data_IF_328511847848
#
_entry.id   IF_328511847848
#
_cell.length_a   1.000
_cell.length_b   1.000
_cell.length_c   1.000
_cell.angle_alpha   90.00
_cell.angle_beta   90.00
_cell.angle_gamma   90.00
#
_symmetry.space_group_name_H-M   'P 1'
#
loop_
_entity.id
_entity.type
_entity.pdbx_description
1 polymer ?
#
# COMPACT_ATOMS: atom_id res chain seq x y z
N UNK A 1 -0.21 -8.80 16.94
CA UNK A 1 1.21 -9.31 16.08
C UNK A 1 0.17 -8.42 14.70
N UNK A 2 0.80 -7.43 13.95
CA UNK A 2 0.16 -6.98 13.00
C UNK A 2 -0.61 -7.54 11.86
N UNK A 3 -1.92 -6.75 11.60
CA UNK A 3 -2.25 -7.59 10.71
C UNK A 3 -1.95 -7.29 9.66
N UNK A 4 -1.93 -8.47 8.63
CA UNK A 4 -2.17 -8.51 7.25
C UNK A 4 -3.32 -7.58 6.53
N UNK A 5 -2.18 -7.11 5.22
CA UNK A 5 -3.42 -6.41 4.58
C UNK A 5 -3.96 -6.67 3.40
N UNK A 6 -5.00 -6.54 2.67
CA UNK A 6 -5.27 -7.33 1.52
C UNK A 6 -6.03 -6.23 0.15
N UNK A 7 -6.18 -6.89 -1.08
CA UNK A 7 -6.58 -6.00 -1.85
C UNK A 7 -7.97 -5.05 -1.67
N UNK A 8 -7.79 -3.58 -2.30
CA UNK A 8 -8.74 -2.54 -1.64
C UNK A 8 -8.27 -1.96 -0.51
N UNK A 9 -6.94 -2.36 0.21
CA UNK A 9 -6.55 -1.45 1.36
C UNK A 9 -6.00 -0.12 0.98
N UNK A 10 -6.26 0.99 1.59
CA UNK A 10 -6.20 1.95 1.79
C UNK A 10 -4.65 2.98 1.78
N UNK A 11 -3.82 3.21 1.25
CA UNK A 11 -2.46 3.73 1.68
C UNK A 11 -2.64 5.17 1.73
N UNK A 12 -1.94 5.87 2.09
CA UNK A 12 -1.61 7.58 1.85
C UNK A 12 -0.04 7.69 2.09
N UNK A 13 0.07 8.85 1.13
CA UNK A 13 1.20 9.16 1.23
C UNK A 13 1.53 11.00 1.91
N UNK A 14 2.30 10.68 2.49
CA UNK A 14 2.59 11.93 3.44
C UNK A 14 2.78 13.27 2.70
N UNK A 15 3.28 12.95 1.30
CA UNK A 15 3.02 14.40 0.29
C UNK A 15 2.35 14.64 -0.24
N UNK A 16 0.72 13.37 -0.44
CA UNK A 16 -0.15 13.24 -1.05
C UNK A 16 -1.25 14.03 -0.76
N UNK A 17 -2.34 14.82 -1.09
CA UNK A 17 -3.65 15.52 -0.69
C UNK A 17 -4.56 14.53 -0.77
N UNK A 18 -4.20 13.13 -1.76
CA UNK A 18 -5.16 12.08 -0.92
C UNK A 18 -4.93 11.28 -0.43
N UNK A 19 -5.94 9.72 -0.21
CA UNK A 19 -5.63 8.41 -0.08
C UNK A 19 -5.40 8.27 -1.76
N UNK A 20 -5.31 6.81 -1.86
CA UNK A 20 -5.16 5.45 -2.65
C UNK A 20 -5.26 4.14 -2.12
N UNK A 21 -5.81 3.49 -3.33
CA UNK A 21 -6.41 2.11 -2.75
C UNK A 21 -5.39 1.41 -3.96
N UNK A 22 -5.10 0.19 -2.91
CA UNK A 22 -3.89 -0.97 -3.13
C UNK A 22 -4.90 -2.36 -4.10
N UNK A 23 -4.31 -2.33 -5.11
CA UNK A 23 -4.93 -3.74 -5.95
C UNK A 23 -3.33 -4.49 -6.10
N UNK A 24 -4.25 -5.37 -5.36
CA UNK A 24 -3.35 -6.81 -5.08
C UNK A 24 -3.08 -7.74 -6.91
N UNK A 25 -1.84 -7.89 -7.64
CA UNK A 25 -2.20 -8.29 -8.29
C UNK A 25 -0.41 -9.71 -8.58
N UNK A 26 0.12 -9.53 -7.54
CA UNK A 26 1.23 -10.54 -7.04
C UNK A 26 0.43 -12.24 -7.50
N UNK A 27 -0.47 -12.08 -6.88
CA UNK A 27 -1.33 -14.00 -6.12
C UNK A 27 -2.25 -13.83 -6.84
N UNK A 28 -3.21 -14.83 -6.74
CA UNK A 28 -5.04 -14.64 -7.19
C UNK A 28 -5.58 -15.56 -6.53
N UNK A 29 -5.36 -16.51 -5.38
CA UNK A 29 -5.43 -17.58 -4.35
C UNK A 29 -5.73 -17.35 -3.27
N UNK A 30 -4.40 -16.73 -2.74
CA UNK A 30 -4.32 -16.61 -0.93
C UNK A 30 -5.72 -15.33 -1.10
N UNK A 31 -5.97 -15.76 0.02
CA UNK A 31 -7.20 -14.90 0.37
C UNK A 31 -7.49 -14.55 1.89
N UNK A 32 -7.81 -13.38 2.58
CA UNK A 32 -8.24 -12.82 4.08
C UNK A 32 -9.76 -12.43 3.49
N UNK A 33 -10.79 -12.73 3.92
CA UNK A 33 -12.08 -12.22 3.88
C UNK A 33 -12.61 -11.88 2.44
N UNK A 34 -12.42 -13.07 1.59
CA UNK A 34 -12.62 -13.39 -0.17
C UNK A 34 -11.63 -11.87 -0.45
N UNK A 35 -10.43 -11.66 -0.15
CA UNK A 35 -10.08 -10.44 -0.83
C UNK A 35 -8.40 -11.35 -0.78
N UNK A 36 -8.61 -10.77 -2.01
CA UNK A 36 -6.80 -11.00 -2.09
C UNK A 36 -6.11 -10.37 -0.76
N UNK A 37 -4.91 -10.98 -0.67
CA UNK A 37 -3.70 -11.15 0.46
C UNK A 37 -2.37 -10.23 -0.52
N UNK A 38 -2.09 -9.20 0.05
CA UNK A 38 -1.12 -8.00 -0.64
C UNK A 38 0.55 -8.88 -0.04
N UNK A 39 1.50 -8.83 -1.30
CA UNK A 39 2.98 -9.18 -0.88
C UNK A 39 4.10 -8.07 -1.35
N UNK A 40 4.92 -7.77 -1.01
CA UNK A 40 6.18 -7.14 -1.06
C UNK A 40 5.78 -6.41 -3.03
N UNK A 41 5.98 -7.35 -3.81
CA UNK A 41 5.67 -7.55 -5.30
C UNK A 41 4.20 -6.26 -5.21
N UNK A 42 3.48 -5.74 -5.00
CA UNK A 42 2.17 -5.18 -4.84
C UNK A 42 2.90 -3.90 -4.80
N UNK A 43 4.03 -3.19 -5.40
CA UNK A 43 4.37 -2.14 -5.86
C UNK A 43 4.76 -1.43 -7.00
N UNK A 44 3.75 -1.72 -8.15
CA UNK A 44 3.89 -1.22 -9.58
C UNK A 44 3.10 -0.12 -9.46
N UNK A 45 4.01 1.09 -9.57
CA UNK A 45 2.72 2.43 -10.11
C UNK A 45 1.76 2.42 -11.10
N UNK A 46 0.76 3.25 -10.85
CA UNK A 46 -0.43 3.11 -11.68
C UNK A 46 -0.93 1.73 -11.85
N UNK A 47 -0.74 0.62 -11.18
CA UNK A 47 -0.96 -0.50 -11.37
C UNK A 47 -1.28 -0.89 -9.73
N UNK A 48 -0.39 -1.36 -9.09
CA UNK A 48 -0.83 -1.49 -7.30
C UNK A 48 -0.82 -0.23 -6.87
N UNK A 49 -0.53 0.69 -6.95
CA UNK A 49 -0.81 1.92 -6.22
C UNK A 49 -1.33 3.11 -7.43
N UNK A 50 -2.30 3.63 -7.14
CA UNK A 50 -3.05 4.94 -8.05
C UNK A 50 -2.20 5.85 -7.18
N UNK A 51 -2.46 7.07 -8.20
CA UNK A 51 -2.07 8.90 -7.75
C UNK A 51 -2.63 8.98 -6.34
N UNK A 52 -2.03 10.01 -5.47
CA UNK A 52 -2.22 10.17 -4.34
C UNK A 52 -2.50 11.64 -4.09
N UNK A 53 -3.80 12.03 -5.51
CA UNK A 53 -3.94 13.44 -6.05
C UNK A 53 -2.52 14.13 -6.26
N UNK A 54 -2.64 15.49 -5.93
CA UNK A 54 -1.30 16.63 -5.91
C UNK A 54 -0.09 15.92 -4.75
N UNK A 55 0.49 16.39 -5.77
CA UNK A 55 1.88 15.96 -4.36
C UNK A 55 3.06 17.39 -3.87
N UNK A 56 2.98 17.66 -2.93
CA UNK A 56 3.19 18.82 -1.72
C UNK A 56 5.05 19.34 -2.54
N UNK A 57 5.61 18.05 -2.68
CA UNK A 57 7.18 17.84 -3.10
C UNK A 57 7.15 18.54 -4.83
N UNK A 58 6.03 18.56 -5.87
CA UNK A 58 6.33 19.15 -6.74
C UNK A 58 5.41 20.49 -6.93
N UNK A 59 5.62 21.90 -6.66
CA UNK A 59 5.18 22.88 -6.95
C UNK A 59 5.29 23.55 -7.97
N UNK A 60 4.26 24.41 -8.72
CA UNK A 60 4.34 24.64 -9.89
C UNK A 60 3.78 26.11 -9.62
N UNK A 61 3.57 27.33 -10.74
CA UNK A 61 3.11 28.54 -10.42
C UNK A 61 1.68 28.33 -10.39
N UNK A 62 0.90 27.30 -10.35
CA UNK A 62 -0.47 27.20 -10.09
C UNK A 62 -0.71 26.38 -9.47
N UNK A 63 0.26 25.94 -8.32
CA UNK A 63 -0.16 25.05 -6.98
C UNK A 63 0.91 23.32 -7.26
N UNK A 64 0.27 22.26 -7.15
CA UNK A 64 1.30 21.41 -7.58
C UNK A 64 0.97 20.16 -8.28
N UNK A 65 2.49 19.17 -9.44
CA UNK A 65 1.98 18.47 -9.86
C UNK A 65 1.02 17.48 -9.81
N UNK A 66 0.79 16.55 -10.02
CA UNK A 66 0.15 14.81 -9.73
C UNK A 66 0.61 13.80 -9.00
N UNK A 67 0.25 13.42 -7.57
CA UNK A 67 1.58 12.68 -6.63
C UNK A 67 1.41 11.20 -8.13
N UNK A 68 2.07 11.26 -8.69
CA UNK A 68 2.13 9.73 -8.93
C UNK A 68 3.01 9.06 -8.49
N UNK A 69 2.84 7.86 -7.91
CA UNK A 69 3.34 6.92 -6.98
C UNK A 69 5.03 6.76 -7.49
N UNK A 70 6.07 6.72 -6.78
CA UNK A 70 7.53 5.70 -7.10
C UNK A 70 7.69 4.97 -6.19
N UNK A 71 6.97 4.31 -5.89
CA UNK A 71 7.58 3.69 -4.77
C UNK A 71 8.11 2.51 -4.74
N UNK A 72 9.45 2.40 -3.74
CA UNK A 72 10.78 1.73 -3.43
C UNK A 72 10.12 0.36 -3.44
N UNK A 73 11.38 -0.19 -2.08
CA UNK A 73 10.78 -1.31 -1.22
C UNK A 73 10.28 -0.78 0.12
N UNK A 74 8.94 -2.25 -0.05
CA UNK A 74 7.87 -2.53 0.91
C UNK A 74 9.28 -2.60 1.94
N UNK A 75 8.86 -1.82 3.46
CA UNK A 75 9.70 -2.17 4.59
C UNK A 75 8.84 -2.53 5.78
N UNK A 76 8.87 -2.88 6.63
CA UNK A 76 8.07 -3.52 8.04
C UNK A 76 6.96 -4.68 6.96
N UNK A 77 7.83 -5.17 6.22
CA UNK A 77 7.01 -6.68 5.94
C UNK A 77 6.92 -7.75 6.74
N UNK A 78 6.82 -9.12 6.43
CA UNK A 78 6.92 -10.24 7.54
C UNK A 78 7.58 -10.44 7.82
N UNK A 79 8.39 -11.55 8.72
CA UNK A 79 9.83 -12.04 8.81
C UNK A 79 10.25 -13.22 8.13
N UNK A 80 8.76 -14.23 8.07
CA UNK A 80 8.38 -15.61 7.80
C UNK A 80 7.64 -15.96 6.94
N UNK A 81 6.64 -15.16 7.08
CA UNK A 81 5.01 -15.61 6.16
C UNK A 81 5.25 -15.31 4.62
N UNK A 82 4.91 -16.29 3.92
CA UNK A 82 5.46 -15.45 2.20
C UNK A 82 4.19 -16.09 1.46
N UNK A 83 3.91 -15.58 0.49
CA UNK A 83 2.96 -16.11 -1.09
C UNK A 83 4.15 -16.47 -1.94
N UNK A 84 4.24 -16.91 -2.35
CA UNK A 84 5.33 -17.23 -3.82
C UNK A 84 6.65 -16.91 -3.67
N UNK A 85 7.25 -17.04 -1.92
CA UNK A 85 8.51 -16.45 -1.55
C UNK A 85 8.49 -15.39 -1.29
N UNK A 86 7.33 -14.42 -1.45
CA UNK A 86 7.33 -13.00 -1.51
C UNK A 86 6.32 -12.53 0.01
N UNK A 87 7.28 -11.57 0.59
CA UNK A 87 6.78 -11.23 2.13
C UNK A 87 5.43 -10.14 2.11
N UNK A 88 4.84 -10.95 3.00
CA UNK A 88 3.77 -10.37 3.22
C UNK A 88 3.40 -8.93 3.25
N UNK A 89 2.70 -8.01 3.34
CA UNK A 89 2.25 -6.77 3.74
C UNK A 89 1.52 -6.91 4.89
N UNK A 90 1.81 -5.99 5.76
CA UNK A 90 0.74 -5.63 7.02
C UNK A 90 0.79 -4.04 6.90
N UNK A 91 -0.33 -4.29 8.18
CA UNK A 91 -0.79 -2.71 8.38
C UNK A 91 0.57 -1.69 8.87
N UNK A 92 1.57 -2.45 9.56
CA UNK A 92 2.75 -1.64 9.70
C UNK A 92 3.80 -1.28 8.37
N UNK A 93 3.38 -1.83 7.51
CA UNK A 93 4.05 -1.83 6.31
C UNK A 93 4.08 -0.48 5.18
N UNK A 94 5.52 -0.07 5.29
CA UNK A 94 5.75 1.18 4.24
C UNK A 94 6.77 1.26 3.65
N UNK A 95 6.39 1.85 1.91
CA UNK A 95 7.55 2.05 0.99
C UNK A 95 8.09 3.60 1.08
N UNK A 96 8.93 4.29 1.10
CA UNK A 96 9.32 5.18 0.27
C UNK A 96 9.16 5.76 -0.99
N UNK A 97 8.99 6.63 -1.89
CA UNK A 97 8.39 7.31 -2.83
C UNK A 97 9.66 8.04 -3.18
N UNK A 98 10.21 7.48 -4.57
CA UNK A 98 11.50 8.19 -4.91
C UNK A 98 11.47 9.92 -5.59
N UNK A 99 9.97 10.51 -5.17
CA UNK A 99 10.03 11.63 -5.40
C UNK A 99 10.65 12.13 -3.47
N UNK A 100 10.45 11.58 -3.01
CA UNK A 100 10.42 12.06 -1.36
C UNK A 100 9.58 11.95 -0.26
N UNK A 101 8.71 11.55 -0.76
CA UNK A 101 7.25 11.16 -0.15
C UNK A 101 7.45 9.49 1.14
N UNK A 102 6.62 9.28 1.82
CA UNK A 102 6.63 7.99 2.72
C UNK A 102 5.21 7.81 2.31
N UNK A 103 4.57 6.39 1.54
CA UNK A 103 3.49 5.64 1.50
C UNK A 103 3.21 4.82 2.58
N UNK A 104 2.28 5.07 3.33
CA UNK A 104 1.66 3.92 4.90
C UNK A 104 0.35 3.78 4.73
N UNK A 105 0.15 2.25 4.78
CA UNK A 105 -1.26 1.76 5.20
C UNK A 105 -2.02 2.54 5.99
N UNK A 106 -3.46 2.92 5.64
CA UNK A 106 -3.99 3.52 6.61
C UNK A 106 -5.48 3.05 6.86
N UNK A 107 -5.87 2.01 6.15
CA UNK A 107 -6.81 0.73 6.31
C UNK A 107 -6.36 -0.37 5.80
N UNK A 108 -6.70 -1.47 6.38
CA UNK A 108 -6.17 -2.58 6.05
C UNK A 108 -6.90 -3.51 4.65
N UNK A 109 -7.91 -2.65 4.28
CA UNK A 109 -9.03 -3.37 2.95
C UNK A 109 -10.14 -4.53 3.59
N UNK A 110 -9.71 -4.98 4.66
CA UNK A 110 -11.10 -6.07 5.52
C UNK A 110 -11.17 -5.62 7.03
N UNK A 111 -12.16 -6.39 7.31
CA UNK A 111 -12.16 -5.97 8.70
C UNK A 111 -12.81 -6.63 9.76
N UNK A 112 -11.81 -6.47 10.21
CA UNK A 112 -11.32 -7.86 11.39
C UNK A 112 -12.41 -7.43 12.35
N UNK A 113 -13.44 -8.10 12.83
CA UNK A 113 -14.11 -8.70 13.97
C UNK A 113 -13.15 -9.46 14.39
N UNK A 114 -12.35 -9.04 15.40
CA UNK A 114 -12.17 -10.17 16.84
C UNK A 114 -13.08 -10.18 17.66
N UNK A 115 -14.06 -11.22 17.28
CA UNK A 115 -14.90 -11.85 17.98
C UNK A 115 -14.11 -11.93 19.24
N UNK A 116 -13.51 -11.05 20.07
CA UNK A 116 -13.20 -12.07 22.39
C UNK A 116 -14.62 -13.03 22.12
N UNK A 117 -14.41 -14.33 22.01
CA UNK A 117 -14.78 -14.78 23.04
C UNK A 117 -14.31 -15.39 24.22
#
# INVERSE_FOLDING_TARGET
MPQKITDTAQLSCNQGTTPSTLSVTSQNFSTAEEKHIATEQDKQANVNIKPFGQCKLKPTSGGYLPCTPAPTAWQKTTEKDTINNYKILTEDSFCMCGTGGKIEVVNKGHGEKHEIK
#
